data_IF_544099412818
#
_entry.id   IF_544099412818
#
_cell.length_a   1.000
_cell.length_b   1.000
_cell.length_c   1.000
_cell.angle_alpha   90.00
_cell.angle_beta   90.00
_cell.angle_gamma   90.00
#
_symmetry.space_group_name_H-M   'P 1'
#
loop_
_entity.id
_entity.type
_entity.pdbx_description
1 polymer ?
#
# COMPACT_ATOMS: atom_id res chain seq x y z
N UNK A 1 -7.91 17.38 15.97
CA UNK A 1 -7.69 16.54 14.66
C UNK A 1 -6.20 15.35 14.84
N UNK A 2 -6.79 14.56 14.67
CA UNK A 2 -5.88 13.21 14.40
C UNK A 2 -4.81 13.74 13.14
N UNK A 3 -3.74 13.19 13.19
CA UNK A 3 -2.77 13.20 12.18
C UNK A 3 -2.75 11.67 11.51
N UNK A 4 -2.78 11.69 10.08
CA UNK A 4 -2.41 10.73 9.60
C UNK A 4 -1.01 9.69 9.57
N UNK A 5 -0.14 10.18 10.49
CA UNK A 5 0.84 9.41 11.04
C UNK A 5 0.24 8.74 12.18
N UNK A 6 0.01 9.04 12.87
CA UNK A 6 -1.22 8.55 14.44
C UNK A 6 -2.32 7.80 13.83
N UNK A 7 -2.86 8.09 12.53
CA UNK A 7 -3.40 6.92 12.08
C UNK A 7 -3.21 5.74 10.93
N UNK A 8 -2.12 5.83 10.60
CA UNK A 8 -1.05 4.80 10.12
C UNK A 8 -0.73 3.93 10.89
N UNK A 9 -0.01 4.35 12.25
CA UNK A 9 0.32 3.66 13.28
C UNK A 9 -0.83 2.41 14.22
N UNK A 10 -1.88 3.43 14.16
CA UNK A 10 -3.05 2.39 14.79
C UNK A 10 -3.76 1.75 13.36
N UNK A 11 -3.47 1.75 12.41
CA UNK A 11 -4.56 0.97 11.34
C UNK A 11 -3.40 -0.36 10.94
N UNK A 12 -2.54 -0.04 11.05
CA UNK A 12 -1.40 -1.32 10.75
C UNK A 12 -1.72 -2.73 11.25
N UNK A 13 -1.90 -2.39 12.42
CA UNK A 13 -2.54 -4.11 13.25
C UNK A 13 -3.93 -4.67 12.34
N UNK A 14 -4.52 -3.73 12.28
CA UNK A 14 -5.54 -3.73 11.55
C UNK A 14 -5.79 -4.65 10.15
N UNK A 15 -5.03 -3.58 9.23
CA UNK A 15 -4.69 -4.28 7.72
C UNK A 15 -3.84 -5.67 7.80
N UNK A 16 -2.80 -5.93 9.08
CA UNK A 16 -2.07 -7.28 9.28
C UNK A 16 -3.39 -8.18 9.33
N UNK A 17 -4.41 -7.42 10.11
CA UNK A 17 -5.12 -9.12 10.84
C UNK A 17 -6.39 -9.22 9.47
N UNK A 18 -6.55 -8.15 8.81
CA UNK A 18 -7.69 -8.01 7.49
C UNK A 18 -7.27 -6.91 6.45
N UNK A 19 -6.33 -7.43 5.36
CA UNK A 19 -5.76 -7.03 4.11
C UNK A 19 -6.99 -5.90 3.41
N UNK A 20 -8.20 -6.09 3.84
CA UNK A 20 -9.60 -5.99 2.67
C UNK A 20 -10.30 -4.79 3.82
N UNK A 21 -9.87 -4.35 4.66
CA UNK A 21 -10.48 -3.91 5.52
C UNK A 21 -10.68 -2.37 5.14
N UNK A 22 -11.72 -1.89 4.83
CA UNK A 22 -12.65 -0.75 5.07
C UNK A 22 -12.01 0.84 5.29
N UNK A 23 -11.72 2.07 4.54
CA UNK A 23 -11.62 3.04 5.83
C UNK A 23 -12.52 3.33 6.51
N UNK A 24 -14.17 3.24 5.79
CA UNK A 24 -15.44 3.26 6.83
C UNK A 24 -15.28 2.18 8.32
N UNK A 25 -14.54 1.13 8.48
CA UNK A 25 -14.37 0.25 9.03
C UNK A 25 -13.22 0.83 10.14
N UNK A 26 -12.11 1.55 9.19
CA UNK A 26 -11.43 1.98 10.16
C UNK A 26 -11.12 2.83 11.15
N UNK A 27 -12.30 4.20 10.06
CA UNK A 27 -12.89 5.17 10.61
C UNK A 27 -13.46 4.34 11.85
N UNK A 28 -14.75 4.05 11.98
CA UNK A 28 -15.49 3.22 13.43
C UNK A 28 -14.15 2.83 14.62
N UNK A 29 -13.34 1.93 14.23
CA UNK A 29 -12.60 1.06 14.80
C UNK A 29 -12.12 2.33 15.52
N UNK A 30 -11.40 3.26 15.37
CA UNK A 30 -10.85 4.60 15.64
C UNK A 30 -11.68 5.32 16.54
N UNK A 31 -12.51 5.59 16.07
CA UNK A 31 -13.41 6.90 16.83
C UNK A 31 -13.92 5.69 18.13
N UNK A 32 -14.22 4.48 17.57
CA UNK A 32 -14.95 3.47 18.96
C UNK A 32 -13.88 3.64 20.11
N UNK A 33 -12.37 3.12 19.76
CA UNK A 33 -11.37 2.95 20.51
C UNK A 33 -10.89 3.85 21.59
N UNK A 34 -10.73 5.16 20.82
CA UNK A 34 -9.81 6.35 21.14
C UNK A 34 -10.85 6.97 21.55
N UNK A 35 -11.73 7.43 21.05
CA UNK A 35 -13.26 8.66 21.42
C UNK A 35 -12.47 9.87 20.50
N UNK A 36 -12.36 9.31 19.38
CA UNK A 36 -11.02 10.64 18.45
C UNK A 36 -12.42 11.00 17.62
N UNK A 37 -12.30 12.27 16.98
CA UNK A 37 -12.85 12.56 15.71
C UNK A 37 -12.18 13.08 15.17
N UNK A 38 -11.95 11.42 13.97
CA UNK A 38 -11.19 12.05 12.90
C UNK A 38 -11.90 11.96 11.40
N UNK A 39 -11.46 12.63 10.46
CA UNK A 39 -12.06 12.54 8.96
C UNK A 39 -11.86 11.42 8.23
N UNK A 40 -12.50 11.30 7.38
CA UNK A 40 -12.18 10.18 6.61
C UNK A 40 -11.28 10.03 5.33
N UNK A 41 -11.12 11.34 4.67
CA UNK A 41 -9.26 11.33 4.53
C UNK A 41 -8.51 11.46 5.05
N UNK A 42 -8.32 11.67 6.32
CA UNK A 42 -7.01 11.54 6.95
C UNK A 42 -6.72 10.02 7.72
N UNK A 43 -7.89 9.47 7.62
CA UNK A 43 -7.83 7.46 7.55
C UNK A 43 -7.65 6.97 6.49
N UNK A 44 -8.16 7.83 5.17
CA UNK A 44 -7.74 7.27 3.79
C UNK A 44 -6.05 7.56 4.02
N UNK A 45 -5.48 8.16 3.88
CA UNK A 45 -4.17 8.79 3.88
C UNK A 45 -3.06 8.04 4.81
N UNK A 46 -3.86 7.64 6.28
CA UNK A 46 -3.06 6.82 7.09
C UNK A 46 -2.91 5.44 6.74
N UNK A 47 -4.17 4.87 5.99
CA UNK A 47 -3.92 3.51 5.55
C UNK A 47 -3.08 3.11 4.54
N UNK A 48 -3.09 4.44 3.58
CA UNK A 48 -1.82 3.97 2.39
C UNK A 48 -0.48 4.28 2.81
N UNK A 49 -0.32 4.95 4.13
CA UNK A 49 0.95 5.38 4.68
C UNK A 49 1.01 3.80 5.51
N UNK A 50 0.12 2.96 5.97
CA UNK A 50 0.32 1.93 6.79
C UNK A 50 0.39 0.65 5.96
N UNK A 51 -0.42 0.54 4.56
CA UNK A 51 -0.31 -0.74 3.34
C UNK A 51 0.93 -0.19 2.78
N UNK A 52 2.01 0.69 2.76
CA UNK A 52 3.39 1.16 2.36
C UNK A 52 4.19 -0.01 3.06
N UNK A 53 4.00 0.68 4.64
CA UNK A 53 4.79 0.34 5.35
C UNK A 53 4.87 -1.40 5.57
N UNK A 54 3.57 -1.97 5.42
CA UNK A 54 3.07 -3.17 5.44
C UNK A 54 3.65 -3.87 4.10
N UNK A 55 3.63 -3.55 3.20
CA UNK A 55 3.68 -4.36 1.72
C UNK A 55 5.00 -3.68 1.23
N UNK A 56 5.52 -2.76 1.80
CA UNK A 56 6.68 -2.03 0.98
C UNK A 56 6.17 -1.05 -0.09
N UNK A 57 6.96 -0.41 -1.09
CA UNK A 57 6.01 0.26 -2.05
C UNK A 57 6.35 -0.68 -3.17
N UNK A 58 5.33 -0.58 -4.40
CA UNK A 58 5.32 -0.72 -5.37
C UNK A 58 6.37 -1.27 -6.04
N UNK A 59 7.19 0.10 -6.22
CA UNK A 59 8.56 0.01 -6.75
C UNK A 59 9.40 -0.95 -6.17
N UNK A 60 9.21 -1.71 -5.00
CA UNK A 60 9.60 -2.48 -4.14
C UNK A 60 9.64 -3.67 -4.50
N UNK A 61 8.68 -4.32 -4.82
CA UNK A 61 8.03 -5.39 -5.20
C UNK A 61 8.00 -5.75 -6.25
N UNK A 62 8.35 -4.74 -7.08
CA UNK A 62 8.53 -5.40 -8.79
C UNK A 62 10.26 -5.14 -9.39
N UNK A 63 11.22 -4.81 -8.54
CA UNK A 63 12.36 -4.26 -8.57
C UNK A 63 12.98 -5.36 -9.07
N UNK A 64 12.83 -6.62 -8.77
CA UNK A 64 13.41 -7.99 -9.49
C UNK A 64 12.64 -8.15 -10.79
N UNK A 65 11.87 -7.46 -11.03
CA UNK A 65 11.53 -7.67 -12.84
C UNK A 65 12.04 -6.55 -13.49
N UNK A 66 12.33 -5.48 -13.23
CA UNK A 66 13.61 -4.77 -13.80
C UNK A 66 14.52 -5.11 -13.95
N UNK A 67 15.00 -6.03 -12.94
CA UNK A 67 16.46 -6.40 -12.55
C UNK A 67 16.71 -7.60 -14.12
N UNK A 68 15.66 -8.26 -13.71
CA UNK A 68 15.92 -9.42 -14.81
C UNK A 68 15.64 -8.69 -15.96
N UNK A 69 14.33 -7.62 -16.71
CA UNK A 69 14.86 -7.33 -17.92
C UNK A 69 16.24 -7.39 -18.08
N UNK A 70 16.87 -6.11 -17.38
CA UNK A 70 18.22 -5.71 -17.45
C UNK A 70 19.48 -6.59 -17.69
N UNK A 71 19.28 -7.50 -17.03
CA UNK A 71 20.22 -8.71 -17.38
C UNK A 71 20.03 -9.99 -18.39
N UNK A 72 18.75 -9.76 -18.85
CA UNK A 72 18.34 -10.58 -20.07
C UNK A 72 19.07 -9.36 -20.96
N UNK A 73 19.08 -8.53 -21.31
CA UNK A 73 19.63 -7.25 -22.58
C UNK A 73 21.13 -7.63 -22.20
N UNK A 74 21.45 -7.90 -20.95
CA UNK A 74 22.91 -7.77 -21.03
C UNK A 74 23.65 -9.30 -21.66
N UNK A 75 23.12 -9.93 -21.37
CA UNK A 75 23.31 -11.60 -22.04
C UNK A 75 23.68 -12.02 -23.29
N UNK A 76 22.00 -11.37 -23.78
CA UNK A 76 21.51 -11.45 -25.23
C UNK A 76 21.42 -10.45 -25.78
N UNK A 77 22.14 -9.40 -26.44
CA UNK A 77 21.90 -8.29 -27.25
C UNK A 77 20.97 -8.50 -28.37
N UNK A 78 19.74 -7.81 -28.47
CA UNK A 78 18.93 -7.64 -29.66
C UNK A 78 17.74 -9.00 -28.87
N UNK A 79 17.80 -9.18 -27.95
CA UNK A 79 16.33 -9.98 -27.16
C UNK A 79 16.09 -8.72 -26.45
N UNK A 80 14.59 -8.48 -27.05
CA UNK A 80 13.38 -7.39 -26.62
C UNK A 80 12.38 -8.40 -25.22
N UNK A 81 12.96 -8.18 -24.34
CA UNK A 81 11.95 -8.96 -22.85
C UNK A 81 10.83 -7.16 -22.41
N UNK A 82 9.93 -7.02 -22.09
CA UNK A 82 8.63 -6.14 -22.13
C UNK A 82 8.30 -6.47 -20.95
N UNK A 83 8.34 -5.97 -19.86
CA UNK A 83 7.63 -6.00 -18.64
C UNK A 83 6.47 -4.93 -18.43
N UNK A 84 5.21 -5.59 -18.89
CA UNK A 84 3.89 -5.17 -18.73
C UNK A 84 3.07 -5.37 -17.62
N UNK A 85 2.74 -4.15 -17.31
CA UNK A 85 2.11 -3.60 -15.36
C UNK A 85 0.21 -3.41 -16.40
N UNK A 86 -0.23 -4.11 -15.84
CA UNK A 86 -2.19 -3.97 -15.67
C UNK A 86 -2.27 -3.55 -14.28
N UNK A 87 -2.34 -2.34 -13.95
CA UNK A 87 -3.44 -1.34 -12.87
C UNK A 87 -4.84 -2.05 -12.68
N UNK A 88 -4.99 -3.15 -11.98
CA UNK A 88 -6.32 -4.07 -11.60
C UNK A 88 -7.41 -2.56 -10.82
N UNK A 89 -8.44 -2.00 -11.44
CA UNK A 89 -9.00 -1.49 -10.63
C UNK A 89 -10.02 -1.95 -9.99
N UNK A 90 -10.14 -2.95 -8.48
CA UNK A 90 -11.21 -3.50 -7.75
C UNK A 90 -12.66 -2.44 -7.87
N UNK A 91 -13.51 -2.71 -8.96
CA UNK A 91 -14.80 -2.32 -8.43
C UNK A 91 -16.12 -2.10 -7.48
#
# INVERSE_FOLDING_TARGET
MTSQGWVAQRTVPLIQSDPTIGCKELLENLQDTYGTTTDYHTVWKGKDIAQKEIYGSMRQSFQYLFNFEAEVEKRSPGNIVEVDMKMVHES
#
